data_IF_429498436464
#
_entry.id   IF_429498436464
#
_cell.length_a   1.000
_cell.length_b   1.000
_cell.length_c   1.000
_cell.angle_alpha   90.00
_cell.angle_beta   90.00
_cell.angle_gamma   90.00
#
_symmetry.space_group_name_H-M   'P 1'
#
loop_
_entity.id
_entity.type
_entity.pdbx_description
1 polymer ?
#
# COMPACT_ATOMS: atom_id res chain seq x y z
N UNK A 1 -13.45 12.60 34.02
CA UNK A 1 -12.71 11.21 33.91
C UNK A 1 -10.94 11.13 33.61
N UNK A 2 -10.23 10.41 34.22
CA UNK A 2 -8.94 10.01 34.07
C UNK A 2 -8.81 9.44 32.56
N UNK A 3 -7.62 10.00 32.04
CA UNK A 3 -7.04 9.36 30.61
C UNK A 3 -6.07 8.13 31.50
N UNK A 4 -6.32 6.93 30.94
CA UNK A 4 -5.21 5.36 31.49
C UNK A 4 -4.21 5.66 29.40
N UNK A 5 -3.12 6.16 30.31
CA UNK A 5 -2.21 5.81 28.58
C UNK A 5 -1.07 4.41 29.01
N UNK A 6 -1.33 3.72 27.85
CA UNK A 6 -0.74 2.46 27.62
C UNK A 6 0.56 2.54 26.98
N UNK A 7 1.70 2.53 27.29
CA UNK A 7 2.59 2.49 26.30
C UNK A 7 3.01 0.72 26.37
N UNK A 8 2.98 0.51 24.64
CA UNK A 8 3.94 -1.19 24.52
C UNK A 8 5.48 -0.74 24.90
N UNK A 9 6.05 -1.80 25.07
CA UNK A 9 7.20 -1.68 25.49
C UNK A 9 7.68 -2.93 24.56
N UNK A 10 8.41 -2.05 22.83
CA UNK A 10 9.09 -3.19 22.47
C UNK A 10 10.71 -2.89 22.05
N UNK A 11 11.04 -3.68 22.53
CA UNK A 11 12.83 -3.44 22.63
C UNK A 11 13.28 -3.62 20.90
N UNK A 12 14.02 -3.09 20.44
CA UNK A 12 14.65 -3.31 18.93
C UNK A 12 15.60 -4.96 19.24
N UNK A 13 15.08 -5.59 18.08
CA UNK A 13 16.05 -6.40 17.59
C UNK A 13 16.07 -7.14 16.35
N UNK A 14 16.64 -7.23 15.63
CA UNK A 14 16.85 -6.98 13.79
C UNK A 14 16.72 -8.64 13.61
N UNK A 15 15.79 -9.02 12.42
CA UNK A 15 15.81 -10.57 11.54
C UNK A 15 17.21 -10.67 10.98
N UNK A 16 17.57 -11.65 11.35
CA UNK A 16 18.68 -12.23 10.72
C UNK A 16 18.44 -13.62 10.53
N UNK A 17 18.87 -14.22 9.22
CA UNK A 17 18.09 -15.46 8.73
C UNK A 17 19.14 -16.63 9.65
N UNK A 18 18.97 -18.18 10.02
CA UNK A 18 19.24 -18.70 10.59
C UNK A 18 19.50 -20.57 9.72
N UNK A 19 20.36 -20.63 8.16
CA UNK A 19 20.73 -21.26 7.59
C UNK A 19 22.32 -20.73 7.22
N UNK A 20 22.89 -21.30 8.37
CA UNK A 20 24.24 -22.36 8.45
C UNK A 20 25.08 -22.86 9.75
N UNK A 21 25.65 -23.45 9.43
CA UNK A 21 26.27 -24.56 10.81
C UNK A 21 27.88 -24.25 9.97
N UNK A 22 29.08 -24.07 11.10
CA UNK A 22 29.65 -25.14 11.31
C UNK A 22 30.21 -25.42 12.98
N UNK A 23 30.27 -26.57 13.67
CA UNK A 23 30.85 -26.85 14.83
C UNK A 23 32.12 -26.83 14.13
N UNK A 24 33.16 -26.06 15.31
CA UNK A 24 34.43 -26.37 15.79
C UNK A 24 34.88 -26.29 17.37
N UNK A 25 35.85 -26.86 17.81
CA UNK A 25 36.06 -27.52 18.92
C UNK A 25 36.65 -25.94 19.96
N UNK A 26 36.59 -26.27 20.99
CA UNK A 26 37.35 -25.61 22.42
C UNK A 26 36.92 -26.70 23.38
N UNK A 27 37.60 -27.28 23.70
CA UNK A 27 38.79 -27.31 24.84
C UNK A 27 38.77 -27.11 26.02
N UNK A 28 38.74 -28.22 27.09
CA UNK A 28 38.26 -27.87 28.74
C UNK A 28 39.99 -27.48 29.29
N UNK A 29 40.05 -26.38 29.72
CA UNK A 29 41.59 -25.91 30.56
C UNK A 29 41.03 -26.85 32.14
N UNK A 30 42.26 -26.86 32.86
CA UNK A 30 42.27 -27.98 33.56
C UNK A 30 43.28 -26.96 35.23
N UNK A 31 43.01 -27.77 36.23
CA UNK A 31 44.65 -27.15 37.53
C UNK A 31 44.22 -26.15 37.93
N UNK A 32 44.62 -26.21 39.05
CA UNK A 32 45.21 -27.06 40.58
C UNK A 32 44.97 -26.36 41.70
N UNK A 33 45.07 -26.96 42.93
CA UNK A 33 44.82 -28.28 43.93
C UNK A 33 44.24 -28.12 45.41
N UNK A 34 43.61 -28.90 45.76
CA UNK A 34 43.75 -29.49 47.21
C UNK A 34 43.74 -31.04 47.07
N UNK A 35 44.62 -31.81 47.49
CA UNK A 35 43.75 -33.22 47.87
C UNK A 35 44.22 -33.54 49.68
N UNK A 36 43.09 -34.25 49.79
CA UNK A 36 43.25 -34.55 51.38
C UNK A 36 42.62 -35.75 51.66
N UNK A 37 42.71 -37.06 50.89
CA UNK A 37 42.14 -38.06 51.50
C UNK A 37 42.42 -38.23 53.10
N UNK A 38 41.39 -38.76 54.17
CA UNK A 38 40.91 -38.96 55.34
C UNK A 38 39.82 -39.47 55.53
N UNK A 39 40.01 -40.90 55.63
CA UNK A 39 39.17 -41.62 56.63
C UNK A 39 37.58 -41.45 56.78
N UNK A 40 37.45 -42.31 55.88
CA UNK A 40 35.82 -43.02 56.17
C UNK A 40 35.74 -44.86 55.49
N UNK A 41 36.05 -45.56 56.52
CA UNK A 41 35.77 -46.84 56.30
C UNK A 41 34.62 -47.66 57.74
N UNK A 42 34.36 -48.38 57.49
CA UNK A 42 33.28 -49.16 58.25
C UNK A 42 32.14 -48.25 59.20
N UNK A 43 30.98 -48.75 58.99
CA UNK A 43 29.62 -49.69 59.59
C UNK A 43 28.72 -48.76 58.77
N UNK A 44 27.65 -49.94 59.52
CA UNK A 44 26.10 -51.08 58.88
C UNK A 44 25.04 -50.99 59.24
N UNK A 45 24.19 -51.09 58.70
CA UNK A 45 22.49 -51.19 59.13
C UNK A 45 22.17 -49.35 59.35
N UNK A 46 20.58 -49.44 59.56
CA UNK A 46 19.57 -50.02 59.14
C UNK A 46 18.55 -49.55 58.21
N UNK A 47 17.58 -49.99 58.27
CA UNK A 47 16.31 -49.85 56.96
C UNK A 47 15.60 -48.60 56.67
N UNK A 48 15.17 -47.91 55.39
CA UNK A 48 13.48 -47.57 55.72
C UNK A 48 13.51 -48.13 53.87
N UNK A 49 12.04 -48.22 53.85
CA UNK A 49 11.28 -49.46 53.05
C UNK A 49 10.57 -47.89 52.02
N UNK A 50 10.90 -47.29 50.67
CA UNK A 50 10.27 -46.56 49.80
C UNK A 50 8.91 -47.43 49.69
N UNK A 51 7.44 -46.95 49.44
CA UNK A 51 6.38 -47.89 48.89
C UNK A 51 6.28 -47.46 47.02
N UNK A 52 6.53 -48.64 46.52
CA UNK A 52 5.51 -48.84 45.39
C UNK A 52 4.28 -49.02 45.27
N UNK A 53 3.61 -48.03 43.92
CA UNK A 53 2.24 -48.00 44.34
C UNK A 53 1.94 -49.17 42.73
N UNK A 54 1.25 -49.89 42.75
CA UNK A 54 1.31 -51.28 41.98
C UNK A 54 0.01 -50.34 40.70
N UNK A 55 0.50 -50.94 39.74
CA UNK A 55 -0.56 -50.88 38.82
C UNK A 55 -1.73 -52.03 38.24
N UNK A 56 -2.63 -52.03 39.37
CA UNK A 56 -3.05 -52.71 39.49
C UNK A 56 -4.81 -52.70 38.67
N UNK A 57 -4.49 -53.63 37.43
CA UNK A 57 -6.08 -53.89 36.52
C UNK A 57 -6.98 -54.11 37.65
N UNK A 58 -8.68 -53.31 37.38
CA UNK A 58 -9.25 -53.68 37.78
C UNK A 58 -10.46 -52.64 36.80
N UNK A 59 -10.98 -53.86 35.73
CA UNK A 59 -12.47 -53.53 35.46
C UNK A 59 -12.78 -52.10 34.25
N UNK A 60 -12.92 -52.48 33.71
CA UNK A 60 -14.45 -51.63 32.49
C UNK A 60 -15.31 -51.93 33.35
N UNK A 61 -15.79 -51.66 34.36
CA UNK A 61 -17.07 -50.99 34.65
C UNK A 61 -17.57 -50.26 33.31
N UNK A 62 -18.98 -50.28 32.64
CA UNK A 62 -19.90 -49.93 32.54
C UNK A 62 -19.96 -48.49 32.85
N UNK A 63 -18.91 -47.23 32.52
CA UNK A 63 -19.10 -45.69 33.54
C UNK A 63 -20.50 -45.49 32.93
N UNK A 64 -21.43 -45.66 33.78
CA UNK A 64 -22.82 -44.44 33.68
C UNK A 64 -22.96 -42.99 33.00
N UNK A 65 -23.85 -42.95 31.59
CA UNK A 65 -23.61 -41.52 31.27
C UNK A 65 -23.81 -40.80 32.36
N UNK A 66 -24.45 -40.70 32.79
CA UNK A 66 -24.53 -40.00 34.98
C UNK A 66 -23.58 -39.31 35.68
N UNK A 67 -22.54 -40.86 35.91
CA UNK A 67 -21.04 -40.59 36.44
C UNK A 67 -20.14 -39.70 35.12
N UNK A 68 -20.33 -39.65 34.14
CA UNK A 68 -19.25 -39.38 33.06
C UNK A 68 -19.84 -37.89 33.49
N UNK A 69 -21.18 -37.56 33.00
CA UNK A 69 -21.63 -36.19 33.10
C UNK A 69 -21.26 -35.22 34.21
N UNK A 70 -21.86 -35.89 35.63
CA UNK A 70 -21.43 -35.56 36.58
C UNK A 70 -19.96 -35.07 36.59
N UNK A 71 -19.08 -36.08 36.38
CA UNK A 71 -17.97 -35.40 36.74
C UNK A 71 -17.15 -34.51 35.18
N UNK A 72 -17.56 -34.29 34.63
CA UNK A 72 -17.08 -33.20 33.47
C UNK A 72 -18.37 -32.00 34.16
N UNK A 73 -19.34 -32.09 34.23
CA UNK A 73 -20.02 -30.51 34.93
C UNK A 73 -19.28 -30.43 36.26
N UNK A 74 -18.20 -31.06 37.05
CA UNK A 74 -17.42 -30.98 38.22
C UNK A 74 -16.68 -30.31 38.08
N UNK A 75 -15.84 -31.08 36.92
CA UNK A 75 -14.17 -30.20 36.47
C UNK A 75 -14.31 -29.61 35.12
N UNK A 76 -15.36 -29.25 34.60
CA UNK A 76 -14.77 -28.34 33.06
C UNK A 76 -14.97 -26.68 33.77
N UNK A 77 -14.31 -25.67 32.65
CA UNK A 77 -13.87 -24.48 33.46
C UNK A 77 -15.29 -24.00 33.04
N UNK A 78 -16.59 -24.45 32.45
CA UNK A 78 -17.16 -23.72 31.81
C UNK A 78 -18.40 -23.25 32.89
N UNK A 79 -18.24 -22.03 34.00
CA UNK A 79 -18.52 -21.41 35.08
C UNK A 79 -20.17 -21.84 34.78
N UNK A 80 -20.91 -21.92 34.50
CA UNK A 80 -22.12 -21.93 34.34
C UNK A 80 -22.97 -23.38 34.26
N UNK A 81 -21.86 -24.82 33.87
CA UNK A 81 -22.71 -25.44 33.79
C UNK A 81 -22.77 -26.83 34.97
N UNK A 82 -21.85 -26.42 35.83
CA UNK A 82 -21.97 -26.60 37.13
C UNK A 82 -23.18 -26.45 38.08
N UNK A 83 -24.16 -25.20 37.65
CA UNK A 83 -25.05 -24.92 38.21
C UNK A 83 -26.02 -25.41 37.97
N UNK A 84 -26.39 -25.53 36.48
CA UNK A 84 -27.12 -26.38 35.34
C UNK A 84 -27.74 -27.51 35.59
N UNK A 85 -27.02 -27.95 37.05
CA UNK A 85 -27.39 -29.44 37.55
C UNK A 85 -28.91 -29.37 38.33
N UNK A 86 -29.56 -30.09 38.05
CA UNK A 86 -30.58 -30.39 39.00
C UNK A 86 -30.12 -30.78 39.92
N UNK A 87 -30.39 -29.91 41.56
CA UNK A 87 -30.12 -30.60 42.52
C UNK A 87 -31.42 -30.70 43.57
N UNK A 88 -31.81 -31.62 44.36
CA UNK A 88 -33.12 -32.02 44.54
C UNK A 88 -34.13 -31.17 45.28
N UNK A 89 -33.84 -29.94 45.90
CA UNK A 89 -34.02 -28.77 46.96
C UNK A 89 -34.45 -27.54 46.51
N UNK A 90 -34.12 -27.21 44.86
CA UNK A 90 -34.02 -25.91 44.43
C UNK A 90 -34.56 -25.87 42.66
N UNK A 91 -35.79 -26.11 42.47
CA UNK A 91 -36.17 -26.38 41.34
C UNK A 91 -35.63 -25.26 40.51
N UNK A 92 -36.26 -24.06 40.77
CA UNK A 92 -36.34 -22.95 40.63
C UNK A 92 -35.17 -22.21 40.22
N UNK A 93 -33.91 -22.44 40.96
CA UNK A 93 -32.85 -21.71 40.47
C UNK A 93 -31.88 -23.18 39.65
N UNK A 94 -31.72 -24.67 39.49
CA UNK A 94 -31.68 -25.05 38.26
C UNK A 94 -32.05 -24.13 36.89
N UNK A 95 -33.52 -23.74 37.11
CA UNK A 95 -34.28 -23.65 35.95
C UNK A 95 -33.45 -22.23 35.22
N UNK A 96 -33.59 -21.09 36.25
CA UNK A 96 -32.58 -19.82 35.87
C UNK A 96 -31.27 -20.01 35.40
N UNK A 97 -29.86 -21.12 36.09
CA UNK A 97 -29.07 -21.66 35.43
C UNK A 97 -29.06 -21.73 33.94
N UNK A 98 -29.88 -22.93 33.47
CA UNK A 98 -30.27 -23.33 32.77
C UNK A 98 -30.85 -22.14 31.05
N UNK A 99 -31.41 -21.10 31.61
CA UNK A 99 -32.13 -19.60 31.15
C UNK A 99 -30.74 -19.29 31.02
N UNK A 100 -29.60 -18.46 32.04
CA UNK A 100 -28.18 -18.06 31.75
C UNK A 100 -27.60 -18.58 31.30
N UNK A 101 -27.36 -20.11 30.78
CA UNK A 101 -26.67 -20.32 29.64
C UNK A 101 -27.15 -20.47 28.47
N UNK A 102 -28.25 -20.61 28.68
CA UNK A 102 -28.85 -20.60 26.61
C UNK A 102 -28.65 -19.39 26.56
N UNK A 103 -28.93 -18.07 27.01
CA UNK A 103 -29.15 -16.59 27.04
C UNK A 103 -27.41 -16.08 26.48
N UNK A 104 -26.68 -17.12 27.24
CA UNK A 104 -25.14 -16.58 27.26
C UNK A 104 -24.81 -17.19 26.24
N UNK A 105 -24.86 -18.66 25.86
CA UNK A 105 -24.31 -19.19 24.24
C UNK A 105 -24.98 -18.45 23.58
N UNK A 106 -26.61 -18.26 23.42
CA UNK A 106 -27.17 -17.75 22.31
C UNK A 106 -26.22 -15.96 21.96
N UNK A 107 -25.88 -15.74 22.69
CA UNK A 107 -24.83 -13.74 22.53
C UNK A 107 -23.71 -14.31 21.98
N UNK A 108 -23.15 -15.49 22.56
CA UNK A 108 -21.74 -16.11 21.98
C UNK A 108 -21.95 -16.32 20.18
N UNK A 109 -23.00 -17.18 20.30
CA UNK A 109 -23.14 -17.75 18.53
C UNK A 109 -23.54 -16.64 17.71
N UNK A 110 -24.30 -15.78 18.67
CA UNK A 110 -24.65 -13.95 17.69
C UNK A 110 -23.40 -13.21 17.16
N UNK A 111 -22.57 -12.82 18.48
CA UNK A 111 -21.25 -12.05 18.19
C UNK A 111 -20.11 -12.91 17.47
N UNK A 112 -19.92 -13.94 17.45
CA UNK A 112 -19.14 -15.07 16.85
C UNK A 112 -19.82 -14.80 15.15
N UNK A 113 -20.98 -15.23 14.84
CA UNK A 113 -21.50 -14.42 13.44
C UNK A 113 -21.43 -13.16 13.08
N UNK A 114 -22.02 -12.38 14.00
CA UNK A 114 -21.62 -10.89 13.16
C UNK A 114 -19.92 -10.57 12.74
N UNK A 115 -19.11 -11.24 13.97
CA UNK A 115 -17.55 -10.97 13.89
C UNK A 115 -17.20 -11.52 12.28
N UNK A 116 -17.72 -12.83 12.59
CA UNK A 116 -17.06 -13.48 11.01
C UNK A 116 -17.82 -13.08 9.65
N UNK A 117 -19.26 -12.27 9.87
CA UNK A 117 -19.62 -11.66 8.40
C UNK A 117 -18.81 -10.28 8.17
N UNK A 118 -18.77 -9.55 9.25
CA UNK A 118 -17.85 -8.82 9.60
C UNK A 118 -16.01 -8.87 8.96
N UNK A 119 -16.20 -10.43 9.56
CA UNK A 119 -14.42 -10.42 8.59
C UNK A 119 -14.57 -10.84 7.57
N UNK A 120 -15.90 -11.08 6.61
CA UNK A 120 -16.25 -11.53 5.54
C UNK A 120 -16.36 -10.37 4.69
N UNK A 121 -16.65 -9.41 5.02
CA UNK A 121 -16.41 -7.96 3.95
C UNK A 121 -15.12 -7.63 4.06
N UNK A 122 -14.24 -8.06 4.56
CA UNK A 122 -12.05 -7.88 4.23
C UNK A 122 -12.44 -6.03 4.53
N UNK A 123 -12.50 -6.26 5.98
CA UNK A 123 -12.23 -4.50 6.52
C UNK A 123 -10.78 -4.13 6.10
N UNK A 124 -10.22 -3.02 5.61
CA UNK A 124 -9.33 -2.73 5.81
C UNK A 124 -8.94 -1.31 6.74
N UNK A 125 -7.79 -1.44 7.55
CA UNK A 125 -7.63 -0.23 8.21
C UNK A 125 -6.50 0.43 7.35
N UNK A 126 -6.71 1.78 7.31
CA UNK A 126 -5.24 2.48 6.56
C UNK A 126 -4.98 2.95 7.69
N UNK A 127 -3.01 2.90 7.47
CA UNK A 127 -2.34 3.77 8.44
C UNK A 127 -1.56 4.95 7.97
N UNK A 128 -1.89 6.12 8.04
CA UNK A 128 -1.11 6.89 7.85
C UNK A 128 0.19 7.28 8.68
N UNK A 129 1.37 7.52 7.89
CA UNK A 129 2.50 7.99 8.48
C UNK A 129 3.90 8.84 7.71
N UNK A 130 3.79 10.40 8.06
CA UNK A 130 4.64 10.86 7.41
C UNK A 130 5.90 10.94 8.01
N UNK A 131 6.60 10.95 7.12
CA UNK A 131 8.35 10.77 6.76
C UNK A 131 9.23 11.62 6.14
N UNK A 132 9.99 12.32 7.03
CA UNK A 132 10.71 13.78 6.84
C UNK A 132 12.12 13.07 6.21
N UNK A 133 12.22 12.93 4.98
CA UNK A 133 13.41 12.40 4.20
C UNK A 133 14.26 13.81 3.84
N UNK A 134 15.20 13.48 3.32
CA UNK A 134 16.54 15.00 3.41
C UNK A 134 16.55 15.51 1.82
N UNK A 135 16.00 14.24 0.87
CA UNK A 135 15.19 14.38 -0.42
C UNK A 135 14.30 13.79 -0.93
N UNK A 136 13.49 13.84 -2.18
CA UNK A 136 12.59 13.45 -2.80
C UNK A 136 12.88 13.42 -4.10
N UNK A 137 12.63 12.12 -4.81
CA UNK A 137 12.56 12.12 -5.90
C UNK A 137 11.36 13.06 -6.35
N UNK A 138 11.79 13.99 -7.97
CA UNK A 138 10.89 14.90 -8.39
C UNK A 138 10.19 14.05 -8.95
N UNK A 139 8.36 14.16 -9.07
CA UNK A 139 8.10 13.25 -10.24
C UNK A 139 8.61 13.60 -11.61
N UNK A 140 7.63 12.86 -12.50
CA UNK A 140 7.96 13.41 -14.15
C UNK A 140 7.13 14.24 -14.21
N UNK A 141 7.24 15.58 -15.15
CA UNK A 141 5.90 16.62 -14.88
C UNK A 141 6.17 16.61 -16.43
N UNK A 142 4.69 16.76 -17.00
CA UNK A 142 4.63 16.77 -18.47
C UNK A 142 3.96 17.81 -18.54
N UNK A 143 4.54 18.95 -19.46
CA UNK A 143 3.85 20.39 -19.88
C UNK A 143 2.97 20.50 -21.79
N UNK A 144 2.03 20.72 -22.17
CA UNK A 144 1.75 20.64 -23.22
C UNK A 144 1.32 21.94 -23.44
N UNK A 145 1.61 22.31 -24.77
CA UNK A 145 0.74 23.99 -25.22
C UNK A 145 -1.24 23.60 -25.62
N UNK A 146 -2.01 24.31 -24.91
CA UNK A 146 -3.36 24.14 -25.40
C UNK A 146 -4.01 23.82 -27.03
N UNK A 147 -2.81 24.44 -27.45
CA UNK A 147 -3.24 24.68 -29.05
C UNK A 147 -1.83 23.07 -29.65
N UNK A 148 -2.56 22.49 -30.27
CA UNK A 148 -1.90 21.03 -30.75
C UNK A 148 -1.00 21.49 -31.95
N UNK A 149 -1.58 22.44 -32.32
CA UNK A 149 -1.16 23.15 -33.99
C UNK A 149 -0.40 24.41 -33.63
N UNK A 150 0.30 24.71 -34.55
CA UNK A 150 1.14 26.02 -34.59
C UNK A 150 0.45 26.48 -36.01
N UNK A 151 -0.41 27.86 -35.64
CA UNK A 151 -1.35 28.29 -36.97
C UNK A 151 0.24 28.89 -38.43
N UNK A 152 1.67 28.97 -37.96
CA UNK A 152 2.33 29.25 -39.27
C UNK A 152 3.20 27.42 -39.44
N UNK A 153 3.04 26.78 -39.03
CA UNK A 153 3.59 25.13 -39.61
C UNK A 153 2.38 24.32 -40.21
N UNK A 154 1.47 25.27 -40.52
CA UNK A 154 0.19 24.29 -41.10
C UNK A 154 -0.12 25.28 -42.51
N UNK A 155 -0.47 24.69 -43.70
CA UNK A 155 -1.21 25.65 -44.54
C UNK A 155 -2.50 25.59 -43.95
N UNK A 156 -2.81 27.17 -44.02
CA UNK A 156 -4.04 27.88 -43.44
C UNK A 156 -5.33 28.04 -44.54
N UNK A 157 -5.18 26.93 -44.74
CA UNK A 157 -6.07 26.96 -46.22
C UNK A 157 -7.91 27.25 -45.85
N UNK A 158 -8.65 28.00 -46.01
CA UNK A 158 -10.27 27.68 -46.26
C UNK A 158 -10.51 26.24 -45.42
N UNK A 159 -10.50 25.40 -45.71
CA UNK A 159 -11.01 24.44 -46.06
C UNK A 159 -10.18 23.66 -44.80
N UNK A 160 -9.13 23.92 -44.22
CA UNK A 160 -8.50 23.46 -42.97
C UNK A 160 -8.83 24.40 -41.68
N UNK A 161 -9.24 25.75 -41.97
CA UNK A 161 -9.49 26.51 -41.05
C UNK A 161 -11.23 26.16 -40.83
N UNK A 162 -11.85 25.72 -41.80
CA UNK A 162 -13.37 25.35 -41.57
C UNK A 162 -13.31 23.76 -40.95
N UNK A 163 -12.42 22.90 -41.03
CA UNK A 163 -12.42 21.75 -40.60
C UNK A 163 -12.10 21.72 -38.93
N UNK A 164 -11.10 22.69 -38.69
CA UNK A 164 -10.42 22.75 -37.22
C UNK A 164 -11.89 23.18 -36.49
N UNK A 165 -12.17 24.08 -37.04
CA UNK A 165 -13.23 25.24 -36.36
C UNK A 165 -15.04 24.23 -36.35
N UNK A 166 -14.95 23.08 -36.93
CA UNK A 166 -16.18 22.27 -36.87
C UNK A 166 -15.28 21.08 -35.97
N UNK A 167 -14.29 21.15 -36.27
CA UNK A 167 -14.12 20.23 -34.79
C UNK A 167 -13.63 20.46 -33.10
N UNK A 168 -13.70 22.12 -33.23
CA UNK A 168 -13.74 22.54 -32.18
C UNK A 168 -14.69 22.42 -31.48
N UNK A 169 -15.52 23.23 -30.33
CA UNK A 169 -16.45 23.36 -29.09
C UNK A 169 -17.76 24.31 -30.06
N UNK A 170 -16.92 25.20 -31.12
CA UNK A 170 -17.98 25.84 -31.87
C UNK A 170 -18.82 24.93 -32.70
N UNK A 171 -17.52 23.80 -33.02
CA UNK A 171 -18.54 23.12 -34.29
C UNK A 171 -20.48 22.59 -33.89
N UNK A 172 -21.02 22.43 -32.76
CA UNK A 172 -22.28 21.93 -32.46
C UNK A 172 -23.31 23.24 -33.14
N UNK A 173 -22.58 24.35 -33.71
CA UNK A 173 -23.50 25.39 -33.75
C UNK A 173 -23.29 25.67 -35.56
N UNK A 174 -22.41 24.79 -35.80
CA UNK A 174 -22.08 24.71 -37.52
C UNK A 174 -23.11 23.71 -38.51
N UNK A 175 -23.34 24.05 -39.12
CA UNK A 175 -23.98 22.81 -40.75
C UNK A 175 -22.86 22.07 -40.74
N UNK A 176 -23.31 20.80 -40.35
CA UNK A 176 -22.52 19.55 -41.35
C UNK A 176 -22.14 19.90 -42.28
N UNK A 177 -20.41 19.23 -41.85
CA UNK A 177 -19.32 19.30 -43.16
C UNK A 177 -19.54 17.69 -43.72
N UNK A 178 -20.15 17.42 -45.09
CA UNK A 178 -19.62 17.08 -45.89
C UNK A 178 -18.47 16.33 -46.33
N UNK A 179 -18.14 15.57 -45.27
CA UNK A 179 -16.55 15.13 -45.18
C UNK A 179 -16.09 14.06 -46.65
N UNK A 180 -17.72 13.60 -46.95
CA UNK A 180 -17.31 13.14 -48.87
C UNK A 180 -17.06 13.69 -49.98
N UNK A 181 -17.15 15.05 -49.82
CA UNK A 181 -16.50 15.82 -50.51
C UNK A 181 -15.06 16.42 -51.22
N UNK A 182 -14.50 16.11 -51.97
CA UNK A 182 -12.94 16.10 -52.60
C UNK A 182 -12.25 16.97 -51.57
N UNK A 183 -13.04 18.30 -51.30
CA UNK A 183 -12.20 19.33 -50.33
C UNK A 183 -12.08 18.85 -49.04
N UNK A 184 -12.79 17.81 -48.61
CA UNK A 184 -12.61 17.53 -47.07
C UNK A 184 -11.99 16.07 -46.84
N UNK A 185 -12.25 15.01 -48.14
CA UNK A 185 -12.01 13.93 -48.15
C UNK A 185 -10.37 13.51 -48.03
N UNK A 186 -9.04 14.30 -48.06
CA UNK A 186 -7.73 14.12 -47.70
C UNK A 186 -7.36 14.60 -46.43
N UNK A 187 -8.71 14.97 -45.31
CA UNK A 187 -8.73 15.75 -43.80
C UNK A 187 -9.07 14.53 -42.77
N UNK A 188 -9.58 13.21 -43.42
CA UNK A 188 -10.08 12.31 -42.72
C UNK A 188 -8.82 11.32 -42.04
N UNK A 189 -9.31 10.85 -40.78
CA UNK A 189 -8.33 10.15 -39.95
C UNK A 189 -7.39 9.18 -40.32
N UNK A 190 -5.91 8.93 -39.43
CA UNK A 190 -5.83 9.59 -38.46
C UNK A 190 -4.36 10.62 -38.92
N UNK A 191 -4.59 11.61 -38.43
CA UNK A 191 -3.04 11.98 -38.31
C UNK A 191 -1.84 11.59 -38.09
N UNK A 192 -0.82 11.84 -38.75
CA UNK A 192 0.20 10.95 -39.14
C UNK A 192 1.18 11.69 -37.43
N UNK A 193 1.89 11.06 -37.21
CA UNK A 193 2.58 11.47 -35.94
C UNK A 193 3.82 12.17 -36.20
N UNK A 194 4.46 12.39 -37.26
CA UNK A 194 5.54 12.98 -38.08
C UNK A 194 4.90 14.19 -38.58
N UNK A 195 3.87 14.39 -39.46
CA UNK A 195 2.99 15.55 -39.25
C UNK A 195 2.70 16.43 -38.14
N UNK A 196 2.36 15.89 -37.27
CA UNK A 196 1.98 16.69 -35.93
C UNK A 196 3.09 17.16 -35.41
N UNK A 197 4.30 16.83 -35.37
CA UNK A 197 5.51 16.71 -34.71
C UNK A 197 6.19 17.59 -35.23
N UNK A 198 6.03 18.27 -37.08
CA UNK A 198 6.51 19.15 -37.29
C UNK A 198 5.28 20.58 -37.18
N UNK A 199 4.06 19.81 -37.07
CA UNK A 199 3.00 21.32 -37.05
C UNK A 199 2.51 21.68 -35.76
N UNK A 200 3.06 21.23 -34.51
CA UNK A 200 2.98 21.75 -33.12
C UNK A 200 3.86 22.40 -32.92
N UNK A 201 3.49 22.98 -31.63
CA UNK A 201 4.77 24.01 -31.43
C UNK A 201 6.58 23.22 -30.61
N UNK A 202 7.44 24.25 -30.96
CA UNK A 202 8.44 23.71 -30.85
C UNK A 202 8.77 23.80 -29.24
N UNK A 203 10.05 23.25 -28.80
CA UNK A 203 10.50 23.61 -27.37
C UNK A 203 10.58 24.78 -27.22
N UNK A 204 11.62 25.61 -28.44
CA UNK A 204 12.28 26.53 -29.03
C UNK A 204 11.41 27.89 -28.55
N UNK A 205 10.10 27.34 -29.39
CA UNK A 205 8.89 28.63 -29.30
C UNK A 205 8.41 28.67 -27.90
N UNK A 206 8.28 27.66 -27.09
CA UNK A 206 7.43 27.90 -25.58
C UNK A 206 8.54 27.90 -24.33
N UNK A 207 9.19 27.42 -24.31
CA UNK A 207 10.25 27.60 -23.41
C UNK A 207 11.82 28.52 -23.77
N UNK A 208 11.71 29.73 -22.91
CA UNK A 208 12.49 30.91 -23.39
C UNK A 208 13.58 30.19 -22.53
N UNK A 209 13.57 29.80 -21.12
CA UNK A 209 14.84 29.63 -19.94
C UNK A 209 13.39 28.51 -18.87
N UNK A 210 14.76 27.73 -18.10
CA UNK A 210 14.40 26.57 -17.22
C UNK A 210 14.98 27.10 -15.80
N UNK A 211 14.26 26.79 -14.96
CA UNK A 211 15.71 26.91 -13.52
C UNK A 211 15.30 25.28 -12.69
N UNK A 212 16.24 24.64 -12.36
CA UNK A 212 16.41 23.75 -11.01
C UNK A 212 17.31 23.81 -10.16
N UNK A 213 16.70 23.83 -8.72
CA UNK A 213 17.53 23.81 -7.68
C UNK A 213 18.25 24.97 -7.80
N UNK A 214 17.37 26.70 -8.52
CA UNK A 214 18.40 27.64 -8.73
C UNK A 214 19.07 27.86 -9.88
N UNK A 215 19.44 26.81 -10.70
CA UNK A 215 20.35 27.42 -11.55
C UNK A 215 19.27 27.02 -12.59
N UNK A 216 20.09 27.86 -13.51
CA UNK A 216 19.42 28.48 -14.87
C UNK A 216 19.87 27.23 -15.45
N UNK A 217 19.27 26.18 -16.52
CA UNK A 217 19.53 24.97 -17.01
C UNK A 217 19.00 25.27 -18.73
N UNK A 218 20.01 24.81 -19.94
CA UNK A 218 19.01 24.37 -21.02
C UNK A 218 17.63 23.72 -20.68
N UNK A 219 16.50 24.16 -21.33
CA UNK A 219 15.22 23.33 -21.47
C UNK A 219 15.44 21.96 -22.24
N UNK A 220 16.43 22.10 -23.35
CA UNK A 220 16.52 20.80 -24.21
C UNK A 220 17.38 19.97 -23.81
N UNK A 221 18.17 19.97 -22.17
CA UNK A 221 18.90 19.36 -21.25
C UNK A 221 17.85 18.17 -20.19
N UNK A 222 17.17 19.20 -19.90
CA UNK A 222 16.18 18.26 -18.91
C UNK A 222 14.41 18.15 -19.66
N UNK A 223 13.92 18.67 -20.50
CA UNK A 223 12.66 18.06 -21.28
C UNK A 223 13.08 17.29 -22.49
N UNK A 224 12.36 15.95 -22.67
CA UNK A 224 11.86 15.51 -23.95
C UNK A 224 10.74 15.68 -24.66
N UNK A 225 10.90 16.00 -25.47
CA UNK A 225 9.60 15.89 -26.24
C UNK A 225 8.88 14.21 -26.68
N UNK A 226 7.60 14.51 -26.56
CA UNK A 226 6.53 13.19 -26.98
C UNK A 226 5.16 13.46 -27.58
N UNK A 227 4.58 13.19 -28.28
CA UNK A 227 3.34 12.88 -28.75
C UNK A 227 2.32 12.43 -28.18
N UNK A 228 1.49 13.50 -28.07
CA UNK A 228 0.34 13.43 -27.25
C UNK A 228 -1.05 13.65 -28.43
N UNK A 229 -2.36 13.05 -27.48
CA UNK A 229 -3.68 13.78 -28.23
C UNK A 229 -3.76 15.19 -28.01
N UNK A 230 -2.78 15.69 -26.66
CA UNK A 230 -2.43 17.17 -26.73
C UNK A 230 -1.38 17.80 -27.74
N UNK A 231 -1.21 16.88 -28.70
CA UNK A 231 -0.22 17.24 -29.98
C UNK A 231 1.52 16.75 -29.12
N UNK A 232 2.49 18.17 -29.26
CA UNK A 232 3.46 17.72 -28.96
C UNK A 232 3.67 18.55 -27.70
N UNK A 233 3.98 17.55 -26.67
CA UNK A 233 4.30 18.01 -24.89
C UNK A 233 5.81 17.71 -24.93
N UNK A 234 6.10 18.46 -23.84
CA UNK A 234 7.83 18.27 -23.28
C UNK A 234 7.56 17.60 -21.92
N UNK A 235 8.67 16.38 -21.45
CA UNK A 235 8.54 15.86 -20.18
C UNK A 235 9.71 16.31 -19.45
N UNK A 236 9.53 16.66 -18.25
CA UNK A 236 10.83 16.80 -17.37
C UNK A 236 10.85 15.33 -16.59
N UNK A 237 12.16 15.02 -16.14
CA UNK A 237 12.24 13.67 -15.07
C UNK A 237 11.79 12.34 -16.27
N UNK A 238 12.05 12.45 -17.55
CA UNK A 238 11.10 11.45 -18.33
C UNK A 238 12.04 10.20 -18.42
N UNK A 239 11.66 9.08 -18.25
CA UNK A 239 12.65 7.65 -17.68
C UNK A 239 13.58 7.56 -18.71
N UNK A 240 13.70 7.95 -19.90
CA UNK A 240 15.14 8.06 -20.92
C UNK A 240 16.01 8.98 -20.12
N UNK A 241 16.04 9.88 -19.49
CA UNK A 241 16.60 10.96 -19.22
C UNK A 241 17.04 10.66 -17.80
N UNK A 242 16.14 9.68 -17.08
CA UNK A 242 16.26 9.45 -15.77
C UNK A 242 17.38 7.90 -15.99
N UNK A 243 17.11 7.05 -17.00
CA UNK A 243 18.30 5.93 -17.31
C UNK A 243 19.56 6.64 -17.62
N UNK A 244 20.13 8.05 -18.20
CA UNK A 244 21.14 8.62 -18.77
C UNK A 244 21.49 8.98 -17.52
N UNK A 245 21.12 9.98 -16.50
CA UNK A 245 21.37 11.12 -15.91
C UNK A 245 20.95 10.59 -14.19
N UNK A 246 20.42 9.36 -13.98
CA UNK A 246 19.55 9.51 -13.32
C UNK A 246 18.63 10.21 -12.26
N UNK A 247 17.55 9.92 -11.57
CA UNK A 247 16.17 10.54 -11.37
C UNK A 247 16.59 11.69 -10.39
N UNK A 248 16.64 12.85 -10.92
CA UNK A 248 15.96 14.39 -10.14
C UNK A 248 15.57 14.09 -9.03
N UNK A 249 16.25 14.57 -8.17
CA UNK A 249 15.60 14.67 -6.20
C UNK A 249 15.78 15.91 -5.91
N UNK A 250 14.73 16.80 -5.28
CA UNK A 250 14.80 17.71 -4.53
C UNK A 250 15.48 17.79 -3.06
N UNK A 251 16.31 18.54 -2.97
CA UNK A 251 17.24 18.65 -1.27
C UNK A 251 16.18 19.11 -0.48
N UNK A 252 15.53 20.28 -1.08
CA UNK A 252 14.31 21.37 -0.06
C UNK A 252 13.60 21.13 -0.62
N UNK A 253 11.95 21.73 0.24
CA UNK A 253 10.81 22.05 -0.12
C UNK A 253 10.98 23.68 0.14
N UNK A 254 10.10 23.92 -0.94
CA UNK A 254 9.85 25.45 -0.97
C UNK A 254 10.16 25.79 -2.38
N UNK A 255 9.13 27.28 -2.37
CA UNK A 255 9.62 27.99 -4.42
C UNK A 255 10.89 28.16 -4.77
N UNK A 256 11.34 28.40 -3.74
CA UNK A 256 13.12 28.87 -4.44
C UNK A 256 13.90 27.75 -4.70
N UNK A 257 13.72 26.35 -4.33
CA UNK A 257 14.31 25.51 -5.19
C UNK A 257 13.47 24.61 -5.90
N UNK A 258 12.26 25.34 -6.24
CA UNK A 258 11.61 24.22 -7.12
C UNK A 258 11.82 24.63 -9.12
N UNK A 259 11.56 23.35 -9.63
CA UNK A 259 11.11 23.67 -11.24
C UNK A 259 10.63 24.53 -11.52
N UNK A 260 11.16 25.87 -12.05
CA UNK A 260 10.54 26.80 -12.53
C UNK A 260 10.71 26.79 -14.12
N UNK A 261 9.70 27.10 -14.89
CA UNK A 261 9.63 26.96 -16.70
C UNK A 261 9.35 28.19 -16.78
N UNK A 262 9.59 29.35 -17.52
CA UNK A 262 9.20 30.43 -18.21
C UNK A 262 9.14 30.11 -19.75
N UNK A 263 7.53 30.08 -19.78
CA UNK A 263 6.85 29.53 -20.68
C UNK A 263 6.08 30.94 -21.87
N UNK A 264 6.56 30.87 -22.99
CA UNK A 264 5.56 31.53 -23.76
C UNK A 264 4.33 30.50 -24.35
N UNK A 265 3.26 31.22 -24.34
CA UNK A 265 2.27 29.94 -24.59
C UNK A 265 2.12 30.29 -26.42
N UNK A 266 2.52 31.36 -26.76
CA UNK A 266 2.26 31.90 -28.70
C UNK A 266 0.78 32.05 -28.75
N UNK A 267 -0.20 32.61 -28.13
CA UNK A 267 -1.88 32.20 -28.17
C UNK A 267 -1.94 33.11 -29.28
N UNK A 268 -0.88 33.80 -30.50
CA UNK A 268 -0.95 34.18 -31.93
C UNK A 268 -0.87 32.98 -32.50
N UNK A 269 -0.40 32.33 -32.53
CA UNK A 269 -0.31 31.45 -33.60
C UNK A 269 -1.43 29.76 -32.84
N UNK A 270 -2.10 30.25 -32.12
CA UNK A 270 -3.49 29.06 -31.56
C UNK A 270 -3.96 29.08 -33.10
N UNK A 271 -4.86 27.76 -33.46
CA UNK A 271 -5.68 27.15 -34.10
C UNK A 271 -6.80 27.03 -33.15
N UNK A 272 -8.20 26.85 -34.04
CA UNK A 272 -9.33 26.53 -33.33
C UNK A 272 -9.34 25.07 -33.27
N UNK A 273 -9.93 24.25 -31.88
CA UNK A 273 -9.74 22.89 -31.64
C UNK A 273 -10.54 22.74 -30.48
N UNK A 274 -10.51 21.48 -29.69
CA UNK A 274 -11.83 21.07 -28.71
C UNK A 274 -11.63 21.69 -27.39
N UNK A 275 -10.54 22.56 -27.09
CA UNK A 275 -10.14 23.16 -26.17
C UNK A 275 -10.88 24.70 -25.50
N UNK A 276 -10.95 25.18 -26.91
CA UNK A 276 -10.75 26.94 -27.17
C UNK A 276 -10.48 27.55 -25.79
N UNK A 277 -9.42 27.19 -25.68
CA UNK A 277 -8.40 28.07 -24.52
C UNK A 277 -6.98 28.30 -24.41
N UNK A 278 -7.01 29.63 -23.76
CA UNK A 278 -5.14 29.67 -23.92
C UNK A 278 -4.33 29.43 -22.56
N UNK A 279 -3.26 28.65 -22.87
CA UNK A 279 -2.39 28.32 -21.70
C UNK A 279 -1.55 26.71 -21.80
N UNK A 280 -1.23 26.44 -20.83
CA UNK A 280 -0.36 24.88 -20.92
C UNK A 280 -1.34 23.96 -19.88
N UNK A 281 -1.63 22.97 -20.35
CA UNK A 281 -1.72 21.80 -19.70
C UNK A 281 -0.53 21.31 -18.95
N UNK A 282 -0.96 20.55 -17.53
CA UNK A 282 0.38 20.16 -16.74
C UNK A 282 -0.27 19.39 -16.30
N UNK A 283 0.97 17.80 -16.39
CA UNK A 283 0.03 16.74 -15.52
C UNK A 283 1.74 16.42 -14.92
N UNK A 284 1.66 15.58 -13.76
CA UNK A 284 2.78 15.35 -12.83
C UNK A 284 2.34 13.49 -12.40
N UNK A 285 2.96 12.99 -12.16
CA UNK A 285 3.29 11.13 -12.27
C UNK A 285 4.79 10.63 -11.36
#
# INVERSE_FOLDING_TARGET
MPFVKVRPAFGKNTITDFRNYPISNVEVNKKEKIDLKQLQTETKLDDIKCPGKDFSKTSESIISMQTLWKEFTETTTMHGLRHARKESKYQLRWVIWIFALIGMGSLLIYTVYTLYVYYRTNPTLTNINIKFVKAMNYPAVTICNMSPLKRTSINASAVMTTHLLHSSRLGVVLPHLNYSSPAFAELNDPVPEDWLNKSSFDLEDMFHYCVNERHLVPCKDILIPKITQWGKCFTFNNYQKVATNGIVKGSMTGSTTALTFYIDVKQDEYVYNTNLAAGVKVSHF
#
